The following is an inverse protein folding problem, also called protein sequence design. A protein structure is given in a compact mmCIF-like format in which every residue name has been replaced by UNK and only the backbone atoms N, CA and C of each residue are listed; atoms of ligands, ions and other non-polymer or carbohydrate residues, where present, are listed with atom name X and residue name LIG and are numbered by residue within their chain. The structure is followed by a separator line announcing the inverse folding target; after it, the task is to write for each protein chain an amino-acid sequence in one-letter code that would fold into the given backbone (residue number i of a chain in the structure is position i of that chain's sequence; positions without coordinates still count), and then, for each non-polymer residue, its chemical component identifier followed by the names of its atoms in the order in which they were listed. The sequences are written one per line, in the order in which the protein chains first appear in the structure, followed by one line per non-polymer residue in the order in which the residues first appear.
data_IF_559427736033
#
_entry.id   IF_559427736033
#
_cell.length_a   1.000
_cell.length_b   1.000
_cell.length_c   1.000
_cell.angle_alpha   90.00
_cell.angle_beta   90.00
_cell.angle_gamma   90.00
#
_symmetry.space_group_name_H-M   'P 1'
#
loop_
_entity.id
_entity.type
_entity.pdbx_description
1 polymer ?
#
# COMPACT_ATOMS: atom_id res chain seq x y z
N UNK A 1 6.63 8.53 22.56
CA UNK A 1 7.87 7.71 23.45
C UNK A 1 9.08 7.90 22.50
N UNK A 2 10.16 7.59 23.45
CA UNK A 2 11.70 7.58 23.02
C UNK A 2 11.90 6.50 23.01
N UNK A 3 12.98 6.08 22.27
CA UNK A 3 13.36 4.50 21.99
C UNK A 3 14.64 4.25 21.03
N UNK A 4 15.45 4.00 21.98
CA UNK A 4 17.33 3.69 21.30
C UNK A 4 17.18 2.56 20.59
N UNK A 5 17.33 2.20 18.96
CA UNK A 5 17.53 1.61 18.64
C UNK A 5 19.25 1.08 17.65
N UNK A 6 19.12 -0.02 17.70
CA UNK A 6 20.50 -0.67 16.91
C UNK A 6 20.36 -0.89 16.04
N UNK A 7 20.75 0.16 14.38
CA UNK A 7 20.59 -0.17 13.32
C UNK A 7 21.98 -0.30 12.31
N UNK A 8 21.95 -1.26 11.11
CA UNK A 8 23.04 -0.80 10.54
C UNK A 8 23.10 -0.09 9.54
N UNK A 9 24.11 0.85 9.34
CA UNK A 9 24.51 1.97 8.32
C UNK A 9 23.54 1.74 6.96
N UNK A 10 23.53 0.41 6.68
CA UNK A 10 21.98 0.28 5.29
C UNK A 10 20.96 0.88 6.11
N UNK A 11 20.42 -0.12 6.93
CA UNK A 11 19.22 0.33 7.07
C UNK A 11 18.60 1.77 7.98
N UNK A 12 19.47 2.29 8.29
CA UNK A 12 19.77 4.01 8.12
C UNK A 12 19.09 4.67 7.17
N UNK A 13 20.31 4.22 6.01
CA UNK A 13 20.28 4.71 4.68
C UNK A 13 19.36 4.63 4.18
N UNK A 14 18.35 3.57 4.37
CA UNK A 14 17.24 3.26 3.74
C UNK A 14 16.05 3.86 4.20
N UNK A 15 16.36 4.37 5.63
CA UNK A 15 15.02 4.85 6.08
C UNK A 15 15.32 6.86 5.70
N UNK A 16 16.40 7.19 5.64
CA UNK A 16 16.47 8.03 5.09
C UNK A 16 15.85 8.69 3.99
N UNK A 17 16.00 7.53 2.92
CA UNK A 17 15.81 8.04 1.26
C UNK A 17 14.10 7.91 1.22
N UNK A 18 13.30 6.76 2.38
CA UNK A 18 11.95 6.62 2.32
C UNK A 18 11.32 8.29 2.85
N UNK A 19 11.95 8.55 4.23
CA UNK A 19 11.67 9.60 4.78
C UNK A 19 11.85 10.88 3.64
N UNK A 20 12.96 11.26 2.69
CA UNK A 20 12.79 11.96 1.78
C UNK A 20 11.40 12.10 0.94
N UNK A 21 11.62 10.57 0.43
CA UNK A 21 10.92 10.39 -0.83
C UNK A 21 8.64 10.94 -0.14
N UNK A 22 9.01 10.46 1.25
CA UNK A 22 7.85 10.38 2.00
C UNK A 22 7.21 12.47 2.52
N UNK A 23 8.18 13.25 1.83
CA UNK A 23 8.52 14.21 2.93
C UNK A 23 7.77 13.95 4.14
N UNK A 24 8.47 13.06 4.93
CA UNK A 24 8.62 12.81 6.32
C UNK A 24 10.02 13.90 7.56
N UNK A 25 9.90 15.01 8.15
CA UNK A 25 10.20 15.46 8.58
C UNK A 25 11.08 15.00 9.87
N UNK A 26 11.52 13.64 10.03
CA UNK A 26 12.44 12.90 10.99
C UNK A 26 12.41 11.35 10.89
N UNK A 27 13.64 10.75 10.85
CA UNK A 27 13.54 9.44 11.29
C UNK A 27 12.49 8.73 11.89
N UNK A 28 12.24 9.59 13.16
CA UNK A 28 10.88 8.93 13.83
C UNK A 28 9.79 8.81 13.40
N UNK A 29 9.24 9.88 11.94
CA UNK A 29 8.26 9.81 11.66
C UNK A 29 8.33 8.78 10.34
N UNK A 30 9.89 8.66 9.63
CA UNK A 30 9.82 7.27 8.78
C UNK A 30 9.39 6.10 9.63
N UNK A 31 10.01 5.72 10.96
CA UNK A 31 10.21 4.57 11.75
C UNK A 31 8.11 4.42 11.90
N UNK A 32 7.72 5.54 12.76
CA UNK A 32 6.40 5.24 12.44
C UNK A 32 5.32 4.78 11.48
N UNK A 33 6.15 5.45 10.41
CA UNK A 33 4.95 4.77 8.93
C UNK A 33 5.38 3.62 8.77
N UNK A 34 6.66 3.59 8.62
CA UNK A 34 6.91 1.75 8.33
C UNK A 34 5.92 0.81 9.53
N UNK A 35 6.26 1.30 10.73
CA UNK A 35 5.58 0.60 11.70
C UNK A 35 4.24 0.23 11.10
N UNK A 36 3.16 1.70 10.57
CA UNK A 36 1.92 1.52 10.15
C UNK A 36 1.97 0.74 8.76
N UNK A 37 2.60 0.31 8.24
CA UNK A 37 2.98 -0.38 6.68
C UNK A 37 3.13 -1.54 7.34
N UNK A 38 3.59 -1.75 8.86
CA UNK A 38 4.16 -2.96 8.83
C UNK A 38 2.07 -3.97 9.53
N UNK A 39 1.29 -3.12 9.14
CA UNK A 39 -0.47 -3.43 8.90
C UNK A 39 -0.71 -5.10 9.06
N UNK A 40 -1.36 -5.83 8.71
CA UNK A 40 -1.62 -7.55 8.79
C UNK A 40 -0.91 -7.82 7.76
N UNK A 41 0.00 -8.39 8.45
CA UNK A 41 0.92 -8.99 7.16
C UNK A 41 0.25 -10.07 6.22
N UNK A 42 -0.61 -10.82 6.29
CA UNK A 42 -1.72 -11.22 5.52
C UNK A 42 -2.26 -10.69 4.87
N UNK A 43 -2.38 -9.16 4.81
CA UNK A 43 -3.73 -8.30 4.28
C UNK A 43 -3.00 -8.52 2.80
N UNK A 44 -1.46 -8.63 2.42
CA UNK A 44 -0.76 -8.57 1.19
C UNK A 44 -1.81 -9.81 0.06
N UNK A 45 -0.90 -11.06 1.23
CA UNK A 45 -1.90 -12.17 0.51
C UNK A 45 -3.01 -12.46 0.37
N UNK A 46 -4.06 -12.06 1.92
CA UNK A 46 -5.66 -11.68 1.56
C UNK A 46 -6.18 -11.15 0.08
N UNK A 47 -5.58 -10.16 -0.23
CA UNK A 47 -5.83 -9.43 -1.53
C UNK A 47 -5.39 -10.02 -2.76
N UNK A 48 -4.19 -10.62 -2.79
CA UNK A 48 -3.87 -11.73 -3.62
C UNK A 48 -4.47 -12.98 -3.93
N UNK A 49 -5.05 -13.70 -2.70
CA UNK A 49 -6.34 -14.10 -2.61
C UNK A 49 -7.62 -13.96 -3.14
N UNK A 50 -8.12 -12.79 -2.79
CA UNK A 50 -9.22 -12.42 -2.97
C UNK A 50 -9.36 -12.22 -4.60
N UNK A 51 -8.20 -11.60 -5.13
CA UNK A 51 -7.93 -11.26 -6.61
C UNK A 51 -7.99 -12.32 -6.77
N UNK A 52 -7.63 -13.23 -7.06
CA UNK A 52 -7.42 -14.72 -7.82
C UNK A 52 -9.03 -15.30 -7.31
N UNK A 53 -9.87 -15.03 -6.29
CA UNK A 53 -11.22 -15.62 -6.23
C UNK A 53 -12.08 -14.75 -6.75
N UNK A 54 -11.98 -13.85 -7.13
CA UNK A 54 -12.80 -12.63 -8.16
C UNK A 54 -12.45 -12.78 -9.68
N UNK A 55 -11.69 -12.63 -10.31
CA UNK A 55 -10.79 -13.67 -11.45
C UNK A 55 -11.36 -14.63 -11.99
N UNK A 56 -11.75 -16.03 -10.90
CA UNK A 56 -11.95 -17.02 -11.49
C UNK A 56 -13.75 -16.91 -10.83
N UNK A 57 -14.14 -16.08 -10.61
CA UNK A 57 -15.90 -15.48 -10.52
C UNK A 57 -16.49 -15.11 -11.86
N UNK A 58 -17.53 -16.15 -12.03
CA UNK A 58 -18.52 -15.21 -12.67
C UNK A 58 -18.96 -14.12 -12.70
N UNK A 59 -19.04 -13.24 -11.41
CA UNK A 59 -19.31 -11.96 -11.07
C UNK A 59 -18.17 -10.86 -11.86
N UNK A 60 -16.89 -11.25 -11.88
CA UNK A 60 -15.87 -10.53 -12.95
C UNK A 60 -16.24 -10.30 -13.72
N UNK A 61 -16.63 -11.29 -14.91
CA UNK A 61 -17.20 -10.83 -15.91
C UNK A 61 -18.15 -10.25 -15.99
N UNK A 62 -19.64 -10.56 -15.16
CA UNK A 62 -21.18 -9.89 -15.16
C UNK A 62 -20.65 -8.22 -14.84
N UNK A 63 -19.31 -8.01 -13.83
CA UNK A 63 -19.10 -6.38 -13.08
C UNK A 63 -18.26 -5.40 -14.41
N UNK A 64 -17.48 -6.28 -15.50
CA UNK A 64 -16.72 -5.86 -16.55
C UNK A 64 -17.54 -5.34 -17.41
N UNK A 65 -18.69 -5.82 -17.59
CA UNK A 65 -20.02 -5.28 -18.62
C UNK A 65 -20.27 -3.84 -18.03
N UNK A 66 -19.90 -3.19 -17.13
CA UNK A 66 -20.66 -2.14 -16.38
C UNK A 66 -19.26 -1.10 -16.20
N UNK A 67 -18.24 -1.51 -17.00
CA UNK A 67 -16.97 -0.86 -16.35
C UNK A 67 -17.14 0.39 -17.47
N UNK A 68 -17.92 0.75 -18.29
CA UNK A 68 -17.58 1.55 -19.55
C UNK A 68 -18.88 2.81 -19.06
N UNK A 69 -19.69 2.31 -18.27
CA UNK A 69 -20.84 3.02 -18.12
C UNK A 69 -20.74 4.08 -17.17
N UNK A 70 -21.50 5.63 -18.02
CA UNK A 70 -21.02 6.83 -18.12
C UNK A 70 -20.19 7.72 -18.52
N UNK A 71 -18.93 7.12 -18.89
CA UNK A 71 -17.98 7.73 -19.44
C UNK A 71 -18.11 8.55 -21.13
N UNK A 72 -19.32 8.30 -21.98
CA UNK A 72 -20.36 8.72 -22.54
C UNK A 72 -20.73 10.12 -21.89
N UNK A 73 -21.65 10.18 -20.96
CA UNK A 73 -22.04 11.40 -20.56
C UNK A 73 -21.10 12.29 -20.24
N UNK A 74 -19.96 12.12 -19.60
CA UNK A 74 -18.59 12.97 -18.70
C UNK A 74 -18.44 13.88 -20.01
N UNK A 75 -18.70 14.43 -21.42
CA UNK A 75 -18.44 15.04 -22.03
C UNK A 75 -19.25 16.42 -22.14
N UNK A 76 -20.33 16.78 -20.89
CA UNK A 76 -21.34 18.06 -21.18
C UNK A 76 -20.69 18.65 -20.07
#
# INVERSE_FOLDING_TARGET
MKLSVSLTEGDVALLDRYANSAGLGSRSAAVQAAIRLLGDPDLQREYETAWEEWEESEDATLWDTTASDGLRDATR
#
